data_IF_149719423270
#
_entry.id   IF_149719423270
#
_cell.length_a   1.000
_cell.length_b   1.000
_cell.length_c   1.000
_cell.angle_alpha   90.00
_cell.angle_beta   90.00
_cell.angle_gamma   90.00
#
_symmetry.space_group_name_H-M   'P 1'
#
loop_
_entity.id
_entity.type
_entity.pdbx_description
1 polymer ?
#
# COMPACT_ATOMS: atom_id res chain seq x y z
N UNK A 1 -5.97 -3.52 -15.72
CA UNK A 1 -7.43 -4.64 -14.55
C UNK A 1 -6.25 -4.75 -13.74
N UNK A 2 -6.58 -4.34 -12.53
CA UNK A 2 -5.96 -5.12 -10.79
C UNK A 2 -7.09 -6.93 -10.58
N UNK A 3 -6.36 -7.38 -10.20
CA UNK A 3 -7.01 -8.39 -9.42
C UNK A 3 -6.33 -9.23 -8.33
N UNK A 4 -7.15 -9.22 -7.24
CA UNK A 4 -6.10 -10.27 -5.98
C UNK A 4 -7.11 -11.02 -5.44
N UNK A 5 -6.43 -12.38 -4.91
CA UNK A 5 -6.87 -13.02 -4.29
C UNK A 5 -7.57 -12.73 -2.49
N UNK A 6 -8.01 -13.08 -2.10
CA UNK A 6 -8.97 -12.21 -0.66
C UNK A 6 -8.34 -13.56 0.63
N UNK A 7 -7.87 -14.54 0.60
CA UNK A 7 -7.65 -15.15 1.14
C UNK A 7 -6.00 -15.16 2.56
N UNK A 8 -6.58 -14.81 3.49
CA UNK A 8 -5.44 -14.47 4.36
C UNK A 8 -5.35 -15.50 5.75
N UNK A 9 -3.84 -15.90 6.04
CA UNK A 9 -3.43 -16.75 6.94
C UNK A 9 -3.12 -16.57 8.05
N UNK A 10 -2.77 -17.51 8.63
CA UNK A 10 -1.51 -17.19 10.29
C UNK A 10 -1.08 -18.21 10.26
N UNK A 11 0.68 -18.32 9.60
CA UNK A 11 0.94 -20.60 9.53
C UNK A 11 -0.20 -20.59 8.58
N UNK A 12 -0.50 -22.34 8.66
CA UNK A 12 -1.30 -23.30 7.93
C UNK A 12 -2.61 -22.73 8.56
N UNK A 13 -3.08 -22.22 9.27
CA UNK A 13 -4.71 -21.83 9.60
C UNK A 13 -4.94 -20.06 8.96
N UNK A 14 -6.30 -20.70 8.13
CA UNK A 14 -6.87 -19.77 7.21
C UNK A 14 -7.68 -18.82 8.24
N UNK A 15 -7.31 -17.60 8.71
CA UNK A 15 -7.83 -16.60 9.37
C UNK A 15 -9.17 -15.94 8.82
N UNK A 16 -9.12 -15.80 7.35
CA UNK A 16 -10.11 -15.40 6.63
C UNK A 16 -10.00 -15.48 4.89
N UNK A 17 -11.01 -16.00 4.68
CA UNK A 17 -11.24 -15.95 2.74
C UNK A 17 -11.40 -14.94 2.48
N UNK A 18 -12.21 -13.91 3.15
CA UNK A 18 -12.95 -12.82 2.12
C UNK A 18 -11.98 -11.58 3.00
N UNK A 19 -11.07 -11.23 2.81
CA UNK A 19 -9.80 -10.29 3.20
C UNK A 19 -9.83 -9.25 1.88
N UNK A 20 -10.24 -8.07 2.08
CA UNK A 20 -9.88 -7.36 0.98
C UNK A 20 -8.15 -6.90 0.70
N UNK A 21 -8.16 -7.02 0.20
CA UNK A 21 -6.28 -7.10 -0.70
C UNK A 21 -5.99 -5.71 -2.20
N UNK A 22 -7.17 -5.28 -2.11
CA UNK A 22 -7.06 -3.76 -2.70
C UNK A 22 -7.10 -2.89 -1.80
N UNK A 23 -6.45 -1.37 -2.36
CA UNK A 23 -6.55 -0.68 -1.29
C UNK A 23 -6.41 0.63 -2.26
N UNK A 24 -7.61 1.33 -1.42
CA UNK A 24 -8.06 2.46 -2.42
C UNK A 24 -6.97 3.64 -2.04
N UNK A 25 -6.36 4.04 -2.83
CA UNK A 25 -5.17 5.30 -2.10
C UNK A 25 -5.83 6.51 -2.51
N UNK A 26 -6.68 6.92 -3.87
CA UNK A 26 -7.37 7.90 -4.29
C UNK A 26 -8.30 7.15 -5.07
N UNK A 27 -9.33 8.03 -5.72
CA UNK A 27 -10.01 7.73 -6.95
C UNK A 27 -9.80 7.68 -8.20
N UNK A 28 -8.24 7.30 -8.73
CA UNK A 28 -7.33 6.91 -10.03
C UNK A 28 -5.99 6.52 -9.37
N UNK A 29 -5.69 5.75 -8.49
CA UNK A 29 -4.61 5.17 -7.84
C UNK A 29 -5.30 3.85 -6.89
N UNK A 30 -4.47 2.87 -7.25
CA UNK A 30 -5.12 1.76 -6.69
C UNK A 30 -3.72 0.84 -5.87
N UNK A 31 -3.75 0.45 -4.68
CA UNK A 31 -2.58 -0.33 -4.07
C UNK A 31 -2.77 -1.47 -3.64
N UNK A 32 -2.00 -2.68 -3.85
CA UNK A 32 -2.98 -4.17 -3.62
C UNK A 32 -1.31 -4.60 -2.42
N UNK A 33 -1.88 -5.24 -1.58
CA UNK A 33 -1.76 -5.70 -0.51
C UNK A 33 -1.07 -7.33 -0.53
N UNK A 34 0.86 -7.70 -0.05
CA UNK A 34 0.91 -8.69 -0.09
C UNK A 34 1.73 -8.72 0.89
N UNK A 35 2.69 -9.74 1.35
CA UNK A 35 3.28 -9.96 2.81
C UNK A 35 2.37 -9.79 4.06
N UNK A 36 2.77 -8.79 4.79
CA UNK A 36 2.10 -8.44 6.53
C UNK A 36 1.17 -7.24 6.06
N UNK A 37 -0.21 -8.39 6.37
CA UNK A 37 -1.60 -7.38 6.23
C UNK A 37 -1.31 -5.87 7.19
N UNK A 38 -0.49 -5.78 8.14
CA UNK A 38 -0.89 -4.61 8.91
C UNK A 38 0.24 -3.33 8.31
N UNK A 39 1.76 -4.11 7.61
CA UNK A 39 2.31 -3.44 7.23
C UNK A 39 1.95 -2.68 6.27
N UNK A 40 1.32 -3.36 5.32
CA UNK A 40 0.77 -2.78 3.70
C UNK A 40 -0.80 -2.39 4.44
N UNK A 41 -1.40 -2.17 4.81
CA UNK A 41 -2.47 -1.09 5.13
C UNK A 41 -1.66 0.28 5.89
N UNK A 42 -0.93 -0.46 7.04
CA UNK A 42 -0.46 1.33 7.28
C UNK A 42 0.28 2.05 6.00
N UNK A 43 1.30 1.37 5.70
CA UNK A 43 1.65 2.04 4.68
C UNK A 43 1.53 2.66 3.37
N UNK A 44 0.15 2.07 2.86
CA UNK A 44 -0.31 2.39 1.56
C UNK A 44 -1.79 3.41 2.01
N UNK A 45 -2.24 3.51 3.63
CA UNK A 45 -2.84 4.53 4.00
C UNK A 45 -1.77 5.65 4.25
N UNK A 46 -0.54 5.81 4.89
CA UNK A 46 0.49 7.01 4.68
C UNK A 46 0.83 7.41 3.05
N UNK A 47 0.97 6.16 2.03
CA UNK A 47 1.45 7.07 0.86
C UNK A 47 0.10 7.72 0.50
N UNK A 48 -1.37 7.29 0.75
CA UNK A 48 -2.65 8.23 0.76
C UNK A 48 -2.49 9.42 1.10
N UNK A 49 -2.17 9.65 2.42
CA UNK A 49 -1.95 11.22 2.87
C UNK A 49 -0.99 11.74 2.14
N UNK A 50 -0.18 11.43 2.01
CA UNK A 50 1.33 12.32 1.50
C UNK A 50 0.60 12.33 -0.41
N UNK A 51 -0.07 11.58 -0.92
CA UNK A 51 -0.35 11.84 -2.49
C UNK A 51 -1.80 12.84 -1.88
N UNK A 52 -2.63 13.02 -0.47
CA UNK A 52 -3.41 14.25 -0.90
C UNK A 52 -2.63 15.47 -0.32
N UNK A 53 -1.73 15.50 0.05
CA UNK A 53 -0.73 16.55 0.87
C UNK A 53 -0.37 16.99 -0.58
N UNK A 54 0.37 16.06 -1.33
CA UNK A 54 1.18 16.59 -2.52
C UNK A 54 -0.22 17.42 -3.22
N UNK A 55 -1.42 16.78 -3.75
CA UNK A 55 -2.38 17.51 -4.35
C UNK A 55 -2.58 18.90 -3.85
N UNK A 56 -3.02 19.00 -2.45
CA UNK A 56 -3.16 20.48 -1.75
C UNK A 56 -2.10 21.80 -2.53
N UNK A 57 -0.39 20.77 -2.08
CA UNK A 57 0.52 21.81 -2.01
C UNK A 57 0.90 22.03 -3.90
N UNK A 58 0.31 21.39 -4.76
CA UNK A 58 0.84 21.65 -6.14
C UNK A 58 -0.44 22.05 -6.55
N UNK A 59 -1.83 22.05 -6.44
CA UNK A 59 -2.85 21.96 -7.02
C UNK A 59 -3.02 21.32 -8.36
N UNK A 60 -2.64 19.91 -8.20
CA UNK A 60 -2.21 19.05 -9.19
C UNK A 60 -2.17 17.38 -8.32
N UNK A 61 -2.71 16.68 -9.04
CA UNK A 61 -2.79 15.31 -8.92
C UNK A 61 -1.15 14.22 -8.60
N UNK A 62 -0.65 13.97 -8.14
CA UNK A 62 0.71 13.10 -8.22
C UNK A 62 0.49 12.49 -9.41
N UNK A 63 1.65 12.08 -10.07
CA UNK A 63 1.87 11.05 -10.88
C UNK A 63 1.81 9.41 -10.03
N UNK A 64 1.76 8.72 -11.04
CA UNK A 64 1.97 6.91 -10.73
C UNK A 64 3.50 6.85 -10.40
N UNK A 65 4.08 7.58 -10.87
CA UNK A 65 5.71 7.34 -11.06
C UNK A 65 5.95 7.96 -9.40
N UNK A 66 5.74 8.79 -9.77
CA UNK A 66 5.97 9.83 -7.86
C UNK A 66 5.35 9.30 -6.95
N UNK A 67 4.35 8.80 -6.68
CA UNK A 67 4.11 7.73 -5.83
C UNK A 67 4.82 6.61 -5.51
N UNK A 68 4.65 6.17 -6.46
CA UNK A 68 5.39 4.83 -6.43
C UNK A 68 7.10 5.00 -5.61
N UNK A 69 7.70 5.79 -6.40
CA UNK A 69 8.72 6.58 -5.73
C UNK A 69 9.01 6.99 -4.29
N UNK A 70 8.14 7.84 -4.06
CA UNK A 70 7.74 8.23 -2.82
C UNK A 70 7.46 6.44 -1.16
N UNK A 71 7.01 5.78 -2.09
CA UNK A 71 6.73 4.32 -1.19
C UNK A 71 7.80 3.91 -0.70
N UNK A 72 8.63 3.77 -2.23
CA UNK A 72 9.68 2.61 -2.30
C UNK A 72 10.92 3.60 -1.29
N UNK A 73 11.29 5.03 -1.23
CA UNK A 73 11.74 5.73 -0.94
C UNK A 73 11.32 5.73 1.09
N UNK A 74 10.09 5.70 1.49
CA UNK A 74 9.48 5.29 2.60
C UNK A 74 9.82 3.86 2.89
N UNK A 75 9.77 2.88 2.38
CA UNK A 75 10.28 1.21 2.89
C UNK A 75 11.69 1.39 3.09
N UNK A 76 12.61 2.08 2.34
CA UNK A 76 13.86 2.06 2.19
C UNK A 76 14.56 2.74 3.54
N UNK A 77 14.03 3.78 4.44
CA UNK A 77 14.32 4.23 5.31
C UNK A 77 14.26 2.98 6.54
N UNK A 78 13.36 1.88 6.75
CA UNK A 78 13.19 0.73 7.88
C UNK A 78 13.72 -0.52 6.98
N UNK A 79 14.78 -0.39 5.77
CA UNK A 79 15.44 -1.57 5.39
C UNK A 79 16.29 -1.99 6.98
N UNK A 80 15.94 -3.47 6.67
CA UNK A 80 16.45 -4.16 7.83
C UNK A 80 15.61 -4.86 9.24
N UNK A 81 14.62 -3.68 9.42
CA UNK A 81 13.60 -4.04 10.61
C UNK A 81 12.14 -4.78 10.01
N UNK A 82 12.16 -5.41 9.59
CA UNK A 82 11.31 -6.95 9.22
C UNK A 82 10.05 -6.15 8.69
N UNK A 83 10.44 -4.96 8.23
CA UNK A 83 9.02 -4.82 7.10
C UNK A 83 9.23 -5.80 6.33
N UNK A 84 7.43 -6.16 5.89
CA UNK A 84 6.77 -7.12 5.13
C UNK A 84 6.00 -6.53 3.92
N UNK A 85 6.20 -6.07 2.86
CA UNK A 85 5.45 -5.28 1.78
C UNK A 85 5.76 -5.71 0.59
N UNK A 86 4.88 -5.88 -0.33
CA UNK A 86 5.19 -6.76 -2.07
C UNK A 86 5.21 -4.69 -2.21
N UNK A 87 6.19 -4.58 -3.07
CA UNK A 87 6.51 -3.00 -3.73
C UNK A 87 6.73 -3.17 -5.18
#
# INVERSE_FOLDING_TARGET
IVAVDSRASAGSYISNVKFNKVIEINPYLLGTMSGSAADCQYWERVLAKECRLYQLRNNSRISVSAASKLMCNMMLQYRGTGLSVGS
#
